data_IF_343652363006
#
_entry.id   IF_343652363006
#
_cell.length_a   1.000
_cell.length_b   1.000
_cell.length_c   1.000
_cell.angle_alpha   90.00
_cell.angle_beta   90.00
_cell.angle_gamma   90.00
#
_symmetry.space_group_name_H-M   'P 1'
#
loop_
_entity.id
_entity.type
_entity.pdbx_description
1 polymer ?
#
# COMPACT_ATOMS: atom_id res chain seq x y z
N UNK A 1 18.80 0.29 -0.63
CA UNK A 1 16.93 -0.73 -0.90
C UNK A 1 16.53 0.44 -2.23
N UNK A 2 16.08 -0.50 -2.89
CA UNK A 2 15.91 0.59 -4.36
C UNK A 2 14.03 0.52 -4.00
N UNK A 3 13.89 1.93 -3.96
CA UNK A 3 12.05 2.41 -4.13
C UNK A 3 11.54 1.07 -5.10
N UNK A 4 10.60 0.79 -4.64
CA UNK A 4 9.41 -0.13 -5.64
C UNK A 4 8.44 1.09 -6.10
N UNK A 5 8.08 1.99 -5.70
CA UNK A 5 7.35 3.16 -5.99
C UNK A 5 7.79 4.51 -6.15
N UNK A 6 7.31 5.30 -7.34
CA UNK A 6 7.37 6.23 -6.92
C UNK A 6 5.82 6.80 -6.67
N UNK A 7 5.58 7.84 -5.88
CA UNK A 7 4.61 8.02 -4.91
C UNK A 7 4.35 9.51 -5.51
N UNK A 8 2.80 9.98 -6.03
CA UNK A 8 2.08 11.40 -6.10
C UNK A 8 1.06 11.71 -5.30
N UNK A 9 0.71 12.80 -4.87
CA UNK A 9 -0.75 12.92 -4.44
C UNK A 9 -1.50 13.34 -5.60
N UNK A 10 -2.87 12.23 -5.44
CA UNK A 10 -3.91 12.25 -6.75
C UNK A 10 -5.04 13.42 -6.09
N UNK A 11 -5.66 12.60 -5.16
CA UNK A 11 -6.43 13.55 -4.83
C UNK A 11 -7.11 13.76 -3.22
N UNK A 12 -7.45 14.27 -2.27
CA UNK A 12 -7.88 13.81 -1.04
C UNK A 12 -6.89 13.36 -0.30
N UNK A 13 -7.16 11.60 0.13
CA UNK A 13 -6.95 11.22 0.57
C UNK A 13 -6.03 9.89 0.16
N UNK A 14 -6.29 10.56 -1.16
CA UNK A 14 -5.38 9.41 -2.59
C UNK A 14 -4.33 9.97 -2.75
N UNK A 15 -3.27 8.58 -3.13
CA UNK A 15 -1.97 8.64 -3.94
C UNK A 15 -2.09 7.64 -4.96
N UNK A 16 -1.39 8.10 -6.02
CA UNK A 16 -1.34 7.40 -7.00
C UNK A 16 0.63 6.94 -6.76
N UNK A 17 0.52 5.19 -6.86
CA UNK A 17 1.63 4.46 -6.68
C UNK A 17 2.36 4.47 -8.48
N UNK A 18 3.17 4.76 -8.90
CA UNK A 18 3.73 4.36 -10.23
C UNK A 18 4.87 3.74 -9.88
N UNK A 19 4.65 2.19 -10.03
CA UNK A 19 5.76 1.42 -10.18
C UNK A 19 7.40 1.39 -10.66
N UNK A 20 8.07 1.02 -10.35
CA UNK A 20 9.71 1.09 -10.62
C UNK A 20 10.42 -0.74 -10.89
N UNK A 21 11.14 -0.12 -11.60
CA UNK A 21 11.87 -1.44 -11.78
C UNK A 21 11.27 -2.50 -12.46
N UNK A 22 11.81 -3.70 -12.07
CA UNK A 22 10.52 -4.75 -12.63
C UNK A 22 9.27 -4.77 -12.47
N UNK A 23 8.95 -4.36 -10.98
CA UNK A 23 7.57 -4.39 -10.71
C UNK A 23 6.94 -4.11 -11.29
N UNK A 24 6.86 -2.89 -12.54
CA UNK A 24 6.46 -2.11 -13.94
C UNK A 24 6.14 -3.37 -15.45
N UNK A 25 6.52 -4.16 -14.93
CA UNK A 25 6.18 -5.47 -16.01
C UNK A 25 5.08 -6.22 -15.17
N UNK A 26 4.37 -5.88 -14.20
CA UNK A 26 3.28 -6.60 -13.51
C UNK A 26 2.34 -5.74 -13.22
N UNK A 27 2.29 -4.85 -12.71
CA UNK A 27 1.38 -3.13 -12.09
C UNK A 27 1.95 -2.35 -13.22
N UNK A 28 0.72 -1.82 -13.62
CA UNK A 28 0.90 -0.63 -14.74
C UNK A 28 0.63 0.67 -13.58
N UNK A 29 -0.28 0.56 -12.54
CA UNK A 29 -0.50 1.50 -11.62
C UNK A 29 -0.96 0.87 -10.18
N UNK A 30 -0.84 1.70 -9.00
CA UNK A 30 -1.64 1.69 -7.72
C UNK A 30 -2.38 2.99 -7.51
N UNK A 31 -3.54 2.73 -6.56
CA UNK A 31 -3.79 3.87 -5.90
C UNK A 31 -3.86 3.39 -4.43
N UNK A 32 -3.38 4.36 -3.44
CA UNK A 32 -3.23 3.93 -2.28
C UNK A 32 -4.65 5.40 -1.64
N UNK A 33 -5.07 4.90 -0.75
CA UNK A 33 -6.18 5.77 0.34
C UNK A 33 -6.30 5.35 1.38
N UNK A 34 -6.04 6.69 1.85
CA UNK A 34 -5.67 6.40 3.56
C UNK A 34 -6.75 7.06 4.17
N UNK A 35 -6.80 7.30 5.61
CA UNK A 35 -7.83 7.77 6.41
C UNK A 35 -7.15 8.76 6.90
N UNK A 36 -8.14 9.65 7.71
CA UNK A 36 -7.88 10.82 8.27
C UNK A 36 -6.38 11.03 9.21
N UNK A 37 -6.31 9.57 9.66
CA UNK A 37 -4.79 9.66 10.63
C UNK A 37 -3.68 8.83 9.53
N UNK A 38 -4.10 9.17 8.31
CA UNK A 38 -2.50 8.59 7.51
C UNK A 38 -2.81 7.53 7.06
N UNK A 39 -3.91 6.24 7.83
CA UNK A 39 -3.33 4.70 7.81
C UNK A 39 -3.93 4.54 6.43
N UNK A 40 -3.35 2.90 5.85
CA UNK A 40 -3.79 2.71 4.47
C UNK A 40 -5.30 2.27 5.37
N UNK A 41 -6.13 2.38 4.29
CA UNK A 41 -7.88 1.84 4.18
C UNK A 41 -7.76 1.14 3.09
N UNK A 42 -7.24 1.61 2.26
CA UNK A 42 -7.83 0.62 0.53
C UNK A 42 -6.56 0.43 -0.34
N UNK A 43 -6.02 -0.18 -0.79
CA UNK A 43 -5.17 0.09 -2.33
C UNK A 43 -5.70 -0.70 -3.32
N UNK A 44 -5.72 -0.10 -4.68
CA UNK A 44 -6.15 -0.65 -6.19
C UNK A 44 -5.04 -0.88 -6.94
N UNK A 45 -4.57 -1.94 -7.13
CA UNK A 45 -3.95 -2.17 -8.37
C UNK A 45 -4.59 -3.09 -9.40
N UNK A 46 -3.78 -1.62 -10.23
CA UNK A 46 -3.81 -2.53 -11.96
C UNK A 46 -2.91 -3.04 -12.83
N UNK A 47 -2.68 -4.38 -13.14
CA UNK A 47 -1.74 -5.02 -13.96
C UNK A 47 -2.26 -4.83 -15.27
N UNK A 48 -3.08 -4.61 -15.96
CA UNK A 48 -3.45 -3.80 -17.18
C UNK A 48 -5.02 -3.92 -17.41
N UNK A 49 -5.47 -4.20 -18.63
CA UNK A 49 -6.85 -3.67 -19.16
C UNK A 49 -8.00 -4.35 -18.45
N UNK A 50 -7.66 -5.45 -17.86
CA UNK A 50 -8.89 -6.48 -17.49
C UNK A 50 -7.92 -7.11 -16.11
N UNK A 51 -6.81 -6.86 -15.42
CA UNK A 51 -6.02 -7.30 -14.31
C UNK A 51 -6.72 -5.88 -13.24
N UNK A 52 -7.21 -6.03 -12.13
CA UNK A 52 -7.10 -5.34 -11.27
C UNK A 52 -7.59 -6.01 -10.02
N UNK A 53 -6.83 -5.79 -8.73
CA UNK A 53 -6.86 -6.35 -7.37
C UNK A 53 -7.13 -4.78 -6.66
N UNK A 54 -8.02 -5.19 -5.82
CA UNK A 54 -8.53 -4.40 -4.61
C UNK A 54 -8.55 -5.18 -3.50
N UNK A 55 -7.57 -4.42 -2.34
CA UNK A 55 -7.41 -4.54 -1.02
C UNK A 55 -8.44 -3.53 -0.18
N UNK A 56 -9.09 -4.20 0.40
CA UNK A 56 -9.77 -3.45 1.97
C UNK A 56 -9.24 -3.47 2.98
N UNK A 57 -8.82 -2.48 3.90
CA UNK A 57 -7.83 -2.63 4.74
C UNK A 57 -8.94 -2.17 6.01
N UNK A 58 -9.48 -3.56 6.97
CA UNK A 58 -11.11 -3.10 7.72
C UNK A 58 -10.18 -2.70 9.01
N UNK A 59 -8.87 -3.72 9.28
CA UNK A 59 -8.60 -3.09 11.13
C UNK A 59 -6.78 -3.21 10.54
N UNK A 60 -5.98 -2.24 10.90
CA UNK A 60 -4.57 -1.90 11.33
C UNK A 60 -4.52 -2.86 12.79
N UNK A 61 -4.15 -3.64 13.39
CA UNK A 61 -3.26 -4.32 14.38
C UNK A 61 -1.91 -3.82 14.59
N UNK A 62 -1.13 -2.88 15.35
CA UNK A 62 0.25 -3.06 15.22
C UNK A 62 0.63 -4.05 15.73
N UNK A 63 1.87 -4.69 15.39
CA UNK A 63 2.66 -6.09 15.91
C UNK A 63 2.72 -5.38 17.06
N UNK A 64 2.38 -5.97 18.32
CA UNK A 64 2.36 -5.86 20.03
C UNK A 64 4.15 -6.33 19.69
N UNK A 65 4.67 -5.87 20.31
CA UNK A 65 5.89 -5.97 20.93
C UNK A 65 7.05 -6.58 20.45
N UNK A 66 8.07 -6.15 20.32
CA UNK A 66 9.39 -6.07 20.65
C UNK A 66 9.84 -6.66 22.32
N UNK A 67 9.57 -8.46 22.44
CA UNK A 67 10.53 -8.61 23.41
C UNK A 67 10.51 -7.87 24.87
N UNK A 68 10.07 -8.00 25.72
CA UNK A 68 10.23 -8.57 26.96
C UNK A 68 10.00 -10.56 26.91
N UNK A 69 11.49 -10.92 26.91
CA UNK A 69 11.24 -12.44 27.10
C UNK A 69 11.11 -12.11 29.11
N UNK A 70 10.35 -12.41 29.41
CA UNK A 70 10.31 -12.71 30.47
C UNK A 70 8.94 -13.70 30.98
N UNK A 71 9.14 -14.96 30.48
CA UNK A 71 8.23 -15.76 30.78
C UNK A 71 8.38 -16.04 32.16
N UNK A 72 7.36 -16.98 32.83
CA UNK A 72 6.93 -17.10 34.25
C UNK A 72 7.75 -16.88 35.91
#
# INVERSE_FOLDING_TARGET
MEELFEIKPLNGNRYLLIPKGELSQYVEKAILEVDRDGKPKRIEVFGGEDNYLIIDISKIVPACGGNKIGNP
#
